data_IF_686851287522
#
_entry.id   IF_686851287522
#
_cell.length_a   1.000
_cell.length_b   1.000
_cell.length_c   1.000
_cell.angle_alpha   90.00
_cell.angle_beta   90.00
_cell.angle_gamma   90.00
#
_symmetry.space_group_name_H-M   'P 1'
#
loop_
_entity.id
_entity.type
_entity.pdbx_description
1 polymer ?
#
# COMPACT_ATOMS: atom_id res chain seq x y z
N UNK A 1 -4.98 -1.83 -15.52
CA UNK A 1 -3.75 -2.31 -16.23
C UNK A 1 -3.72 -1.92 -17.48
N UNK A 2 -3.99 -3.06 -17.98
CA UNK A 2 -3.71 -2.63 -19.62
C UNK A 2 -4.35 -1.38 -20.27
N UNK A 3 -5.57 -0.81 -19.73
CA UNK A 3 -5.92 0.59 -19.95
C UNK A 3 -4.43 1.55 -19.64
N UNK A 4 -4.22 1.62 -18.63
CA UNK A 4 -2.99 2.33 -18.32
C UNK A 4 -1.74 1.91 -18.95
N UNK A 5 -1.38 0.78 -19.34
CA UNK A 5 0.25 1.17 -19.84
C UNK A 5 -0.42 1.06 -21.25
N UNK A 6 -1.47 1.29 -21.81
CA UNK A 6 -1.67 1.25 -23.74
C UNK A 6 -1.93 3.02 -23.75
N UNK A 7 -2.45 3.71 -23.04
CA UNK A 7 -2.43 4.96 -22.41
C UNK A 7 -1.14 5.59 -22.34
N UNK A 8 -0.19 4.61 -21.55
CA UNK A 8 1.03 5.54 -21.36
C UNK A 8 1.78 5.45 -22.15
N UNK A 9 1.77 4.05 -22.95
CA UNK A 9 2.55 3.89 -24.44
C UNK A 9 2.30 4.71 -25.76
N UNK A 10 0.89 4.96 -25.65
CA UNK A 10 0.53 5.82 -26.63
C UNK A 10 0.98 7.83 -26.64
N UNK A 11 0.87 7.60 -25.29
CA UNK A 11 1.82 9.01 -24.75
C UNK A 11 3.41 9.25 -24.80
N UNK A 12 3.77 8.24 -24.29
CA UNK A 12 5.36 8.17 -25.03
C UNK A 12 5.99 8.03 -26.07
N UNK A 13 5.05 6.85 -27.03
CA UNK A 13 5.12 7.71 -28.03
C UNK A 13 5.12 8.87 -29.21
N UNK A 14 4.32 9.48 -28.66
CA UNK A 14 4.42 10.65 -29.26
C UNK A 14 4.95 11.95 -28.56
N UNK A 15 6.04 11.93 -27.54
CA UNK A 15 6.42 12.65 -26.60
C UNK A 15 8.03 12.66 -26.61
N UNK A 16 8.29 11.98 -27.96
CA UNK A 16 9.65 11.50 -28.09
C UNK A 16 10.38 12.58 -29.23
N UNK A 17 11.56 13.19 -29.10
CA UNK A 17 12.03 14.60 -29.72
C UNK A 17 13.50 13.86 -29.86
N UNK A 18 13.35 13.96 -31.59
CA UNK A 18 14.41 13.58 -32.42
C UNK A 18 14.08 13.46 -33.96
N UNK A 19 14.78 12.78 -34.84
CA UNK A 19 14.60 12.55 -36.16
C UNK A 19 13.27 11.58 -36.33
N UNK A 20 12.42 12.14 -37.28
CA UNK A 20 11.09 11.48 -36.72
C UNK A 20 10.80 10.39 -38.22
N UNK A 21 10.64 9.00 -37.87
CA UNK A 21 10.46 7.84 -38.79
C UNK A 21 9.52 7.82 -39.77
N UNK A 22 8.24 8.47 -39.31
CA UNK A 22 6.95 8.60 -39.68
C UNK A 22 6.39 10.10 -39.00
N UNK A 23 6.00 10.91 -39.71
CA UNK A 23 5.10 12.22 -39.47
C UNK A 23 3.88 12.34 -40.41
N UNK A 24 3.39 12.30 -39.52
CA UNK A 24 1.69 12.97 -39.95
C UNK A 24 0.84 13.86 -39.17
N UNK A 25 1.60 15.16 -39.96
CA UNK A 25 0.86 16.36 -39.81
C UNK A 25 2.03 16.58 -38.30
N UNK A 26 0.70 16.75 -37.05
CA UNK A 26 1.60 16.87 -35.53
C UNK A 26 1.90 15.76 -34.41
N UNK A 27 1.68 14.92 -35.20
CA UNK A 27 2.01 13.35 -34.43
C UNK A 27 3.39 13.56 -35.44
N UNK A 28 4.14 13.15 -34.49
CA UNK A 28 5.89 12.64 -35.20
C UNK A 28 6.30 11.77 -34.45
N UNK A 29 6.38 10.73 -35.12
CA UNK A 29 6.99 9.08 -34.37
C UNK A 29 8.09 9.33 -35.03
N UNK A 30 8.73 9.52 -33.34
CA UNK A 30 10.47 9.16 -33.07
C UNK A 30 10.84 8.04 -33.22
N UNK A 31 11.95 7.45 -33.32
CA UNK A 31 12.87 6.05 -32.71
C UNK A 31 12.82 6.18 -31.03
N UNK A 32 13.15 7.42 -30.78
CA UNK A 32 12.81 7.71 -29.39
C UNK A 32 11.63 7.16 -28.81
N UNK A 33 10.99 7.93 -29.14
CA UNK A 33 9.22 7.23 -28.80
C UNK A 33 9.46 6.39 -29.10
N UNK A 34 9.61 5.46 -29.23
CA UNK A 34 9.10 3.82 -29.69
C UNK A 34 10.16 2.74 -28.97
N UNK A 35 11.06 3.71 -28.65
CA UNK A 35 12.12 2.97 -27.51
C UNK A 35 11.38 3.52 -25.95
N UNK A 36 11.20 4.51 -25.65
CA UNK A 36 10.52 4.92 -24.18
C UNK A 36 8.90 4.64 -24.21
N UNK A 37 8.49 4.47 -25.16
CA UNK A 37 7.63 4.09 -24.95
C UNK A 37 6.89 2.32 -24.52
N UNK A 38 8.39 1.64 -25.23
CA UNK A 38 8.16 0.06 -24.87
C UNK A 38 8.86 -0.18 -23.49
N UNK A 39 9.82 0.72 -23.24
CA UNK A 39 10.57 0.92 -22.21
C UNK A 39 9.51 1.19 -20.64
N UNK A 40 8.60 2.17 -20.84
CA UNK A 40 7.94 2.57 -19.87
C UNK A 40 6.87 1.81 -19.76
N UNK A 41 6.60 1.19 -20.69
CA UNK A 41 5.30 0.09 -20.72
C UNK A 41 5.72 -0.84 -19.76
N UNK A 42 7.13 -1.78 -20.09
CA UNK A 42 7.97 -3.19 -19.98
C UNK A 42 7.58 -2.38 -18.12
N UNK A 43 8.47 -1.42 -17.85
CA UNK A 43 8.46 -0.71 -16.64
C UNK A 43 7.25 -1.16 -15.75
N UNK A 44 6.32 -0.06 -16.05
CA UNK A 44 4.74 0.16 -15.31
C UNK A 44 4.31 -1.73 -15.06
N UNK A 45 4.22 -2.44 -16.32
CA UNK A 45 4.31 -3.98 -16.19
C UNK A 45 4.99 -4.29 -14.97
N UNK A 46 6.29 -4.50 -14.69
CA UNK A 46 7.21 -4.78 -13.55
C UNK A 46 6.72 -4.06 -12.12
N UNK A 47 6.40 -3.33 -12.40
CA UNK A 47 6.58 -2.30 -10.69
C UNK A 47 5.01 -2.97 -10.52
N UNK A 48 3.76 -2.90 -11.86
CA UNK A 48 2.65 -3.18 -10.44
C UNK A 48 2.22 -4.91 -10.70
N UNK A 49 2.58 -5.78 -11.51
CA UNK A 49 3.23 -6.89 -10.97
C UNK A 49 4.02 -7.29 -9.73
N UNK A 50 4.76 -6.54 -9.58
CA UNK A 50 5.43 -6.53 -7.85
C UNK A 50 5.18 -6.11 -6.90
N UNK A 51 4.51 -5.24 -6.95
CA UNK A 51 2.93 -4.93 -6.29
C UNK A 51 2.25 -5.73 -5.99
N UNK A 52 1.18 -6.81 -7.19
CA UNK A 52 0.55 -7.41 -6.90
C UNK A 52 1.11 -8.90 -5.94
N UNK A 53 2.42 -9.65 -6.57
CA UNK A 53 2.82 -10.51 -5.81
C UNK A 53 3.06 -9.92 -4.29
N UNK A 54 3.47 -9.03 -3.62
CA UNK A 54 4.09 -8.81 -2.95
C UNK A 54 2.77 -8.76 -1.87
N UNK A 55 1.49 -8.07 -2.35
CA UNK A 55 0.06 -7.68 -1.88
C UNK A 55 -0.67 -9.47 -1.68
N UNK A 56 -0.39 -9.93 -2.34
CA UNK A 56 -0.81 -11.51 -2.50
C UNK A 56 -0.32 -12.67 -1.52
N UNK A 57 1.28 -12.73 -1.61
CA UNK A 57 1.98 -13.34 -0.94
C UNK A 57 1.83 -13.44 0.47
N UNK A 58 2.14 -11.69 0.81
CA UNK A 58 2.16 -11.13 2.56
C UNK A 58 0.66 -10.89 3.22
N UNK A 59 0.85 -11.66 4.52
CA UNK A 59 -0.55 -10.93 4.68
C UNK A 59 -0.02 -9.17 5.74
N UNK A 60 -1.09 -8.44 5.74
CA UNK A 60 -0.73 -7.22 6.11
C UNK A 60 -0.57 -7.13 7.92
N UNK A 61 -0.65 -7.63 8.66
CA UNK A 61 -0.36 -8.01 10.17
C UNK A 61 1.91 -8.07 10.26
N UNK A 62 2.04 -9.43 8.64
CA UNK A 62 3.78 -9.90 8.39
C UNK A 62 3.85 -7.88 8.20
N UNK A 63 3.13 -7.52 6.85
CA UNK A 63 3.32 -6.25 6.68
C UNK A 63 3.65 -4.93 7.27
N UNK A 64 3.25 -4.72 8.45
CA UNK A 64 2.86 -4.10 9.48
C UNK A 64 4.27 -4.49 10.55
N UNK A 65 4.63 -5.49 10.87
CA UNK A 65 5.55 -6.43 11.89
C UNK A 65 7.28 -5.71 10.54
N UNK A 66 7.57 -5.99 9.47
CA UNK A 66 8.15 -5.76 8.92
C UNK A 66 8.54 -4.33 8.44
N UNK A 67 7.73 -3.65 8.18
CA UNK A 67 7.90 -2.01 8.85
C UNK A 67 8.23 -1.46 10.25
N UNK A 68 7.64 -1.87 11.10
CA UNK A 68 8.45 -1.71 12.79
C UNK A 68 10.01 -2.02 12.72
N UNK A 69 10.33 -3.35 12.36
CA UNK A 69 11.38 -3.29 12.01
C UNK A 69 12.32 -2.56 11.07
N UNK A 70 12.13 -2.39 10.31
CA UNK A 70 12.63 -1.25 9.15
C UNK A 70 12.44 0.04 9.64
N UNK A 71 11.49 0.74 10.49
CA UNK A 71 11.84 1.82 11.71
C UNK A 71 12.63 1.32 12.59
N UNK A 72 12.35 0.21 13.38
CA UNK A 72 13.89 0.45 14.81
C UNK A 72 14.92 1.72 14.74
N UNK A 73 15.47 2.04 13.50
CA UNK A 73 16.44 3.09 13.55
C UNK A 73 15.99 4.61 13.66
N UNK A 74 14.75 4.36 13.41
CA UNK A 74 14.27 5.62 13.93
C UNK A 74 14.06 5.94 15.20
N UNK A 75 14.01 4.86 16.33
CA UNK A 75 14.32 5.15 17.55
C UNK A 75 15.31 6.02 17.88
N UNK A 76 16.49 6.21 17.55
CA UNK A 76 17.21 7.19 17.85
C UNK A 76 17.03 8.83 17.67
N UNK A 77 15.77 8.82 16.80
CA UNK A 77 15.07 10.29 17.15
C UNK A 77 14.03 10.37 17.35
N UNK A 78 14.03 9.78 19.08
CA UNK A 78 13.06 9.51 19.77
C UNK A 78 11.89 9.23 19.45
N UNK A 79 11.54 8.59 17.94
CA UNK A 79 10.20 8.02 18.00
C UNK A 79 9.47 6.96 18.37
N UNK A 80 8.71 7.00 19.42
CA UNK A 80 8.28 5.73 19.61
C UNK A 80 7.54 4.47 18.98
N UNK A 81 8.48 3.76 18.27
CA UNK A 81 8.06 2.80 17.03
C UNK A 81 7.35 1.42 17.53
N UNK A 82 7.36 1.80 19.18
CA UNK A 82 6.25 0.15 19.44
C UNK A 82 5.11 0.71 19.62
N UNK A 83 4.93 1.81 20.03
CA UNK A 83 3.54 2.84 20.19
C UNK A 83 2.80 2.64 18.45
N UNK A 84 3.63 3.32 17.53
CA UNK A 84 3.23 3.03 16.47
C UNK A 84 3.00 1.51 15.75
N UNK A 85 3.51 0.81 16.13
CA UNK A 85 3.28 -0.71 15.74
C UNK A 85 2.20 -1.23 16.45
N UNK A 86 1.85 -0.93 17.76
CA UNK A 86 0.66 -1.58 18.53
C UNK A 86 -0.48 -1.07 17.58
N UNK A 87 -0.61 0.32 17.78
CA UNK A 87 -1.79 0.93 17.01
C UNK A 87 -1.98 0.66 15.67
N UNK A 88 -0.84 0.21 14.89
CA UNK A 88 -1.35 -0.44 13.50
C UNK A 88 -2.04 -1.27 13.76
N UNK A 89 -1.47 -2.63 14.26
CA UNK A 89 -1.57 -4.11 14.83
C UNK A 89 -3.42 -4.03 15.05
N UNK A 90 -3.45 -3.23 16.06
CA UNK A 90 -4.90 -2.93 16.59
C UNK A 90 -6.25 -2.45 15.21
N UNK A 91 -5.49 -1.25 14.58
CA UNK A 91 -6.25 -0.96 13.54
C UNK A 91 -6.67 -2.22 12.72
N UNK A 92 -5.32 -2.44 12.16
CA UNK A 92 -5.48 -3.92 11.16
C UNK A 92 -6.48 -4.43 11.47
N UNK A 93 -6.34 -5.10 13.15
CA UNK A 93 -7.49 -5.74 13.61
C UNK A 93 -9.05 -5.76 13.47
N UNK A 94 -9.33 -4.12 13.39
CA UNK A 94 -10.42 -3.34 13.74
C UNK A 94 -10.76 -3.23 12.74
N UNK A 95 -10.03 -3.17 11.48
CA UNK A 95 -10.83 -2.58 10.07
C UNK A 95 -12.16 -4.04 9.46
N UNK A 96 -11.97 -5.14 9.97
CA UNK A 96 -12.82 -6.42 9.38
C UNK A 96 -13.99 -6.16 10.36
N UNK A 97 -13.80 -5.78 11.70
CA UNK A 97 -14.80 -5.67 12.39
C UNK A 97 -15.29 -4.15 12.28
N UNK A 98 -14.96 -3.61 12.04
CA UNK A 98 -15.87 -2.04 11.61
C UNK A 98 -16.74 -2.06 10.27
N UNK A 99 -15.95 -2.90 9.37
CA UNK A 99 -16.42 -3.51 8.31
C UNK A 99 -17.99 -3.92 8.28
N UNK A 100 -17.89 -4.75 9.72
CA UNK A 100 -18.96 -5.75 9.41
C UNK A 100 -20.15 -4.99 10.59
N UNK A 101 -20.13 -3.55 11.32
CA UNK A 101 -20.58 -3.47 11.95
C UNK A 101 -21.47 -2.01 10.92
N UNK A 102 -20.35 -1.50 9.88
CA UNK A 102 -21.51 -0.59 8.92
C UNK A 102 -22.24 -1.68 8.35
N UNK A 103 -22.28 -2.76 8.34
CA UNK A 103 -23.11 -3.37 7.68
C UNK A 103 -24.07 -3.92 8.10
N UNK A 104 -24.05 -3.98 9.52
CA UNK A 104 -24.77 -4.45 10.31
C UNK A 104 -25.82 -3.08 10.77
N UNK A 105 -25.18 -1.96 10.90
CA UNK A 105 -26.18 -0.45 10.88
C UNK A 105 -26.65 -0.08 9.29
N UNK A 106 -25.98 -0.06 9.02
CA UNK A 106 -26.50 -0.16 7.11
C UNK A 106 -28.18 -1.06 6.92
N UNK A 107 -27.61 -1.97 7.53
CA UNK A 107 -29.37 -3.39 7.35
C UNK A 107 -30.46 -2.62 8.43
N UNK A 108 -29.53 -2.52 9.70
CA UNK A 108 -31.11 -1.94 10.34
C UNK A 108 -31.53 -0.53 10.03
N UNK A 109 -30.53 0.12 9.28
CA UNK A 109 -31.46 1.53 9.06
C UNK A 109 -32.56 1.40 7.77
N UNK A 110 -31.74 0.61 6.61
CA UNK A 110 -32.68 -0.25 5.64
C UNK A 110 -33.75 -0.55 5.64
N UNK A 111 -34.01 -1.21 7.03
CA UNK A 111 -35.00 -1.63 7.92
C UNK A 111 -35.85 -0.94 8.15
N UNK A 112 -35.53 0.25 8.91
CA UNK A 112 -36.44 1.31 9.42
C UNK A 112 -36.92 2.64 8.63
N UNK A 113 -36.46 2.05 7.36
CA UNK A 113 -37.29 2.72 5.80
C UNK A 113 -36.26 3.89 5.50
N UNK A 114 -34.84 4.07 5.83
CA UNK A 114 -33.68 5.08 5.69
C UNK A 114 -33.72 4.56 3.95
N UNK A 115 -33.81 5.59 3.23
CA UNK A 115 -33.39 5.25 1.43
C UNK A 115 -31.97 5.72 1.56
N UNK A 116 -31.00 5.11 1.20
CA UNK A 116 -29.87 5.55 1.07
C UNK A 116 -29.30 5.56 -0.08
N UNK A 117 -29.82 5.06 -1.36
CA UNK A 117 -29.52 4.88 -2.38
C UNK A 117 -30.26 5.78 -3.82
N UNK A 118 -31.37 6.44 -3.36
CA UNK A 118 -31.84 7.21 -3.94
C UNK A 118 -31.45 8.84 -3.82
N UNK A 119 -31.91 9.60 -4.46
CA UNK A 119 -32.06 11.32 -4.36
C UNK A 119 -30.76 11.94 -4.56
N UNK A 120 -30.51 13.01 -4.70
CA UNK A 120 -29.43 14.13 -5.09
C UNK A 120 -28.05 13.91 -3.99
N UNK A 121 -26.96 14.10 -4.63
CA UNK A 121 -25.98 14.09 -3.64
C UNK A 121 -25.27 14.65 -1.83
N UNK A 122 -26.66 15.28 -1.86
CA UNK A 122 -26.64 16.26 -0.74
C UNK A 122 -27.58 15.22 0.49
N UNK A 123 -28.68 14.13 -0.66
CA UNK A 123 -29.73 13.51 0.46
C UNK A 123 -29.03 12.42 0.48
N UNK A 124 -27.40 11.91 -0.24
CA UNK A 124 -26.97 10.97 -0.10
C UNK A 124 -25.92 10.59 1.15
N UNK A 125 -25.33 12.23 1.10
CA UNK A 125 -24.52 12.38 2.33
C UNK A 125 -25.01 12.51 3.56
N UNK A 126 -26.64 13.13 3.27
CA UNK A 126 -27.46 12.83 4.70
C UNK A 126 -28.01 11.79 5.18
N UNK A 127 -28.14 10.88 4.40
CA UNK A 127 -28.27 9.30 4.72
C UNK A 127 -27.16 8.12 5.44
N UNK A 128 -25.93 9.37 5.26
CA UNK A 128 -24.88 8.57 5.48
C UNK A 128 -24.55 9.01 7.31
N UNK A 129 -25.29 9.93 7.52
CA UNK A 129 -25.09 10.62 9.10
C UNK A 129 -25.32 9.32 10.28
N UNK A 130 -26.95 8.55 9.95
CA UNK A 130 -27.30 7.87 10.83
C UNK A 130 -26.46 6.37 10.75
N UNK A 131 -25.10 6.18 10.13
CA UNK A 131 -24.18 5.29 9.96
C UNK A 131 -23.74 5.60 11.23
N UNK A 132 -22.97 6.85 10.52
CA UNK A 132 -21.39 7.73 11.21
C UNK A 132 -21.74 7.51 13.16
N UNK A 133 -22.77 8.47 13.08
CA UNK A 133 -22.78 8.72 14.48
C UNK A 133 -22.80 7.62 15.69
N UNK A 134 -23.68 6.07 14.82
CA UNK A 134 -23.45 4.73 16.07
C UNK A 134 -22.20 4.52 15.67
N UNK A 135 -21.52 4.58 14.81
CA UNK A 135 -20.38 3.65 14.55
C UNK A 135 -19.38 4.35 15.40
N UNK A 136 -19.61 5.57 15.67
CA UNK A 136 -18.66 6.37 16.41
C UNK A 136 -18.31 6.10 17.82
N UNK A 137 -19.68 6.26 18.17
CA UNK A 137 -20.10 5.64 19.67
C UNK A 137 -19.68 3.89 19.60
N UNK A 138 -20.09 3.40 19.05
CA UNK A 138 -19.33 2.16 19.08
C UNK A 138 -18.02 2.14 18.78
N UNK A 139 -17.31 2.73 18.24
CA UNK A 139 -16.11 2.91 17.92
C UNK A 139 -15.43 3.22 19.46
N UNK A 140 -15.53 4.17 20.19
CA UNK A 140 -15.06 4.98 21.51
C UNK A 140 -15.64 3.58 22.41
N UNK A 141 -16.46 3.24 22.51
CA UNK A 141 -16.91 2.24 23.26
C UNK A 141 -15.50 0.93 23.66
N UNK A 142 -15.97 0.47 22.02
CA UNK A 142 -14.60 -0.63 21.94
C UNK A 142 -13.16 -0.31 22.30
N UNK A 143 -12.63 1.34 22.08
CA UNK A 143 -11.61 1.87 22.07
C UNK A 143 -11.34 1.37 24.02
N UNK A 144 -12.64 2.13 24.78
CA UNK A 144 -12.40 2.08 26.16
C UNK A 144 -12.53 0.76 26.54
N UNK A 145 -13.12 -0.18 26.15
CA UNK A 145 -13.22 -1.73 26.53
C UNK A 145 -11.71 -2.51 26.57
N UNK A 146 -11.00 -1.89 25.34
CA UNK A 146 -10.02 -2.43 24.48
C UNK A 146 -9.23 -1.84 25.67
N UNK A 147 -8.89 -0.29 26.22
CA UNK A 147 -8.02 0.21 27.04
C UNK A 147 -8.29 -1.17 28.08
N UNK A 148 -9.08 -0.67 29.22
CA UNK A 148 -9.20 -1.35 30.19
C UNK A 148 -8.75 -2.47 30.30
N UNK A 149 -9.32 -3.71 29.29
CA UNK A 149 -8.72 -5.04 29.02
C UNK A 149 -7.74 -5.30 28.98
N UNK A 150 -6.88 -4.13 28.18
CA UNK A 150 -5.14 -4.31 28.73
C UNK A 150 -4.14 -3.29 29.75
N UNK A 151 -5.31 -2.47 30.17
CA UNK A 151 -4.65 -2.00 31.83
C UNK A 151 -4.77 -3.48 32.45
N UNK A 152 -6.17 -4.44 32.91
CA UNK A 152 -6.45 -5.32 33.86
C UNK A 152 -5.29 -6.11 33.28
N UNK A 153 -4.31 -6.60 31.84
CA UNK A 153 -3.48 -7.55 31.89
C UNK A 153 -2.49 -6.47 31.77
N UNK A 154 -2.10 -5.56 32.73
CA UNK A 154 -0.96 -4.87 33.44
C UNK A 154 -0.18 -4.46 31.81
N UNK A 155 -1.01 -4.09 30.82
CA UNK A 155 -0.05 -3.52 29.73
C UNK A 155 0.30 -2.08 30.36
N UNK A 156 1.61 -2.11 30.30
CA UNK A 156 1.96 -0.80 30.69
C UNK A 156 3.08 0.49 29.54
N UNK A 157 2.87 -0.72 28.10
CA UNK A 157 3.89 0.09 27.16
C UNK A 157 5.04 0.27 27.71
N UNK A 158 6.13 0.68 26.40
CA UNK A 158 7.06 0.79 26.87
C UNK A 158 8.18 -0.25 26.45
N UNK A 159 9.47 0.51 26.77
CA UNK A 159 10.88 -1.01 26.90
C UNK A 159 10.68 -1.52 27.59
N UNK A 160 11.50 -3.00 27.36
CA UNK A 160 11.47 -4.37 28.21
C UNK A 160 10.72 -5.11 28.07
N UNK A 161 9.74 -5.16 26.75
CA UNK A 161 8.61 -6.31 26.47
C UNK A 161 9.20 -7.13 25.78
N UNK A 162 9.24 -8.45 26.12
CA UNK A 162 9.30 -9.16 24.83
C UNK A 162 8.24 -9.65 24.01
N UNK A 163 8.51 -10.10 22.40
CA UNK A 163 8.13 -10.82 21.30
C UNK A 163 7.50 -11.60 21.21
N UNK A 164 6.09 -11.79 21.68
CA UNK A 164 5.60 -13.33 21.07
C UNK A 164 5.76 -13.72 19.60
N UNK A 165 5.97 -12.97 18.59
CA UNK A 165 6.40 -13.12 17.03
C UNK A 165 7.20 -12.91 16.47
N UNK A 166 8.29 -13.47 17.00
CA UNK A 166 9.69 -12.88 16.32
C UNK A 166 10.33 -12.98 14.69
N UNK A 167 10.00 -12.18 14.20
CA UNK A 167 10.67 -12.23 12.22
C UNK A 167 11.99 -13.00 12.39
N UNK A 168 12.25 -14.46 12.02
CA UNK A 168 13.94 -14.89 12.03
C UNK A 168 13.93 -14.96 10.56
N UNK A 169 14.86 -14.81 10.12
CA UNK A 169 15.71 -15.06 8.56
C UNK A 169 15.67 -16.70 8.72
N UNK A 170 15.02 -17.46 7.45
CA UNK A 170 15.56 -18.67 7.07
C UNK A 170 16.29 -18.77 5.96
N UNK A 171 17.44 -20.05 5.56
CA UNK A 171 17.84 -20.22 4.65
C UNK A 171 17.84 -19.80 3.09
N UNK A 172 16.10 -19.46 2.87
CA UNK A 172 15.57 -19.01 1.84
C UNK A 172 16.06 -17.89 1.74
N UNK A 173 15.53 -16.40 2.67
CA UNK A 173 16.14 -15.50 2.99
C UNK A 173 17.19 -14.89 2.26
N UNK A 174 18.39 -15.81 3.08
CA UNK A 174 19.84 -15.45 2.98
C UNK A 174 20.19 -15.63 1.12
N UNK A 175 19.71 -16.53 0.85
CA UNK A 175 19.59 -16.90 -1.02
C UNK A 175 18.80 -15.83 -1.74
N UNK A 176 17.91 -15.54 -1.15
CA UNK A 176 16.98 -14.47 -1.88
C UNK A 176 18.23 -12.87 -1.52
N UNK A 177 18.17 -12.35 -0.75
CA UNK A 177 19.17 -11.11 -0.35
C UNK A 177 20.11 -11.65 -1.50
N UNK A 178 21.35 -12.68 -1.27
CA UNK A 178 22.50 -12.70 -2.25
C UNK A 178 21.90 -12.34 -3.66
N UNK A 179 21.11 -13.60 -4.30
CA UNK A 179 20.66 -13.22 -5.33
C UNK A 179 20.11 -11.87 -5.67
N UNK A 180 19.12 -11.20 -4.78
CA UNK A 180 18.90 -9.28 -5.12
C UNK A 180 20.64 -8.80 -5.28
N UNK A 181 21.39 -8.50 -4.21
CA UNK A 181 22.15 -8.22 -4.37
C UNK A 181 23.31 -8.53 -5.84
N UNK A 182 23.32 -9.23 -6.42
CA UNK A 182 23.93 -9.55 -7.43
C UNK A 182 23.17 -8.86 -8.50
N UNK A 183 21.73 -9.12 -8.74
CA UNK A 183 21.04 -8.68 -9.37
C UNK A 183 21.18 -7.32 -9.31
N UNK A 184 21.03 -6.31 -8.36
CA UNK A 184 21.31 -5.00 -8.11
C UNK A 184 23.11 -4.55 -8.85
N UNK A 185 24.44 -5.42 -8.12
CA UNK A 185 25.59 -5.27 -8.10
C UNK A 185 25.40 -5.24 -10.14
N UNK A 186 25.08 -6.63 -10.57
CA UNK A 186 24.90 -6.53 -11.99
C UNK A 186 24.51 -5.77 -12.84
N UNK A 187 23.36 -4.63 -12.12
CA UNK A 187 22.83 -3.40 -13.30
C UNK A 187 23.57 -2.38 -13.02
N UNK A 188 24.43 -1.96 -11.84
CA UNK A 188 25.38 -1.11 -11.70
C UNK A 188 26.64 -1.49 -12.17
N UNK A 189 27.72 -2.76 -12.69
CA UNK A 189 28.29 -3.03 -12.94
C UNK A 189 28.34 -2.87 -14.84
N UNK A 190 26.66 -3.04 -15.28
CA UNK A 190 26.73 -2.63 -16.72
C UNK A 190 26.60 -1.34 -17.15
N UNK A 191 25.61 -0.39 -16.13
CA UNK A 191 25.79 1.04 -16.19
C UNK A 191 26.94 1.39 -16.29
N UNK A 192 27.63 1.06 -15.50
CA UNK A 192 29.53 1.56 -15.56
C UNK A 192 30.20 0.91 -16.73
N UNK A 193 29.60 -0.21 -17.22
CA UNK A 193 30.65 -0.38 -18.29
C UNK A 193 30.02 0.51 -19.99
N UNK A 194 28.52 0.50 -20.00
CA UNK A 194 28.53 0.96 -20.98
C UNK A 194 28.36 2.43 -21.03
N UNK A 195 28.09 3.20 -19.45
CA UNK A 195 28.62 4.90 -19.71
C UNK A 195 30.06 5.11 -20.12
N UNK A 196 31.08 4.05 -19.95
CA UNK A 196 32.29 3.64 -19.94
C UNK A 196 32.72 3.53 -21.31
N UNK A 197 31.95 3.13 -22.37
CA UNK A 197 32.12 2.48 -23.90
C UNK A 197 31.27 3.22 -25.17
N UNK A 198 30.65 4.41 -24.48
CA UNK A 198 29.84 5.62 -25.60
C UNK A 198 30.48 6.95 -24.89
#
# INVERSE_FOLDING_TARGET
>A
ILIIVIFTAILNLFYGTGKPVFQLGFLKITQLGIHNAIFMSMRIIVLVIFGIMLTYTTTPTSLTNAIESLLKPLKYLHIDIQMLAMTMTIALRFIPTLVEEVDKITAAQKSRGADMESGNIINRIKAVIPIMIPLFVSSFRRANELEYAMECRCYRGGNGRTRMRVMHFDAKDYICLFLTIVYFGGIIALKIFTKSVI
#
